data_IF_231972181434
#
_entry.id   IF_231972181434
#
_cell.length_a   1.000
_cell.length_b   1.000
_cell.length_c   1.000
_cell.angle_alpha   90.00
_cell.angle_beta   90.00
_cell.angle_gamma   90.00
#
_symmetry.space_group_name_H-M   'P 1'
#
loop_
_entity.id
_entity.type
_entity.pdbx_description
1 polymer ?
#
# COMPACT_ATOMS: atom_id res chain seq x y z
N UNK A 1 -7.62 19.07 3.02
CA UNK A 1 -7.10 20.49 2.36
C UNK A 1 -8.25 20.85 0.99
N UNK A 2 -8.09 20.07 0.41
CA UNK A 2 -9.27 19.96 -1.05
C UNK A 2 -10.47 20.29 -0.71
N UNK A 3 -11.30 19.93 0.35
CA UNK A 3 -12.68 20.32 0.77
C UNK A 3 -13.18 21.80 1.21
N UNK A 4 -11.87 22.65 1.42
CA UNK A 4 -11.73 24.20 1.47
C UNK A 4 -11.86 24.86 0.23
N UNK A 5 -11.05 24.01 -0.71
CA UNK A 5 -10.68 24.71 -2.22
C UNK A 5 -11.37 24.88 -3.19
N UNK A 6 -12.67 23.92 -3.35
CA UNK A 6 -13.11 23.93 -4.59
C UNK A 6 -15.35 23.75 -4.49
N UNK A 7 -15.47 24.60 -4.37
CA UNK A 7 -17.22 25.19 -4.97
C UNK A 7 -17.49 23.61 -5.66
N UNK A 8 -17.87 22.73 -4.96
CA UNK A 8 -18.43 21.44 -5.56
C UNK A 8 -19.24 21.58 -6.61
N UNK A 9 -19.25 21.22 -7.67
CA UNK A 9 -20.23 20.91 -8.90
C UNK A 9 -21.39 19.82 -8.10
N UNK A 10 -22.29 19.71 -7.55
CA UNK A 10 -23.10 18.91 -7.07
C UNK A 10 -23.31 17.58 -7.75
N UNK A 11 -23.26 17.67 -8.65
CA UNK A 11 -23.89 16.05 -9.52
C UNK A 11 -22.70 15.69 -10.54
N UNK A 12 -21.69 14.51 -9.79
CA UNK A 12 -20.88 13.51 -10.55
C UNK A 12 -21.65 12.56 -11.37
N UNK A 13 -21.93 12.90 -12.22
CA UNK A 13 -22.28 11.58 -13.48
C UNK A 13 -21.57 10.25 -13.24
N UNK A 14 -21.20 9.86 -12.66
CA UNK A 14 -20.80 8.10 -12.71
C UNK A 14 -21.45 7.15 -13.58
N UNK A 15 -21.15 6.46 -14.64
CA UNK A 15 -22.03 5.39 -14.89
C UNK A 15 -22.27 4.78 -13.94
N UNK A 16 -23.66 4.06 -13.83
CA UNK A 16 -23.69 2.91 -12.86
C UNK A 16 -23.07 2.04 -12.04
N UNK A 17 -21.40 1.12 -12.92
CA UNK A 17 -20.63 0.80 -12.47
C UNK A 17 -19.68 0.79 -11.29
N UNK A 18 -19.32 2.29 -12.26
CA UNK A 18 -18.24 2.96 -11.08
C UNK A 18 -18.99 3.10 -9.36
N UNK A 19 -19.89 3.87 -9.63
CA UNK A 19 -20.52 4.26 -8.40
C UNK A 19 -21.08 3.47 -7.09
N UNK A 20 -20.99 1.98 -7.92
CA UNK A 20 -21.05 0.93 -6.97
C UNK A 20 -19.77 -0.04 -6.33
N UNK A 21 -18.70 -0.01 -7.28
CA UNK A 21 -17.60 -0.44 -7.01
C UNK A 21 -16.82 -0.84 -6.00
N UNK A 22 -16.86 0.71 -5.39
CA UNK A 22 -16.10 1.43 -3.85
C UNK A 22 -17.12 0.30 -3.11
N UNK A 23 -18.20 0.09 -2.56
CA UNK A 23 -18.84 -0.80 -1.65
C UNK A 23 -18.48 -2.32 -2.07
N UNK A 24 -18.72 -2.41 -3.61
CA UNK A 24 -18.44 -4.32 -4.03
C UNK A 24 -16.70 -4.61 -3.49
N UNK A 25 -16.24 -3.85 -3.94
CA UNK A 25 -14.72 -4.06 -3.55
C UNK A 25 -14.90 -4.20 -1.63
N UNK A 26 -14.77 -3.67 -1.14
CA UNK A 26 -15.27 -3.23 0.11
C UNK A 26 -15.79 -4.86 1.02
N UNK A 27 -16.92 -5.09 0.60
CA UNK A 27 -17.60 -6.44 0.85
C UNK A 27 -16.41 -7.42 0.39
N UNK A 28 -16.40 -7.24 -1.24
CA UNK A 28 -14.92 -8.98 -1.34
C UNK A 28 -14.33 -8.88 0.02
N UNK A 29 -13.46 -7.79 -0.11
CA UNK A 29 -12.20 -7.47 1.11
C UNK A 29 -12.69 -7.92 1.90
N UNK A 30 -13.79 -7.53 2.37
CA UNK A 30 -14.20 -8.00 4.23
C UNK A 30 -14.55 -9.15 4.14
N UNK A 31 -15.19 -10.47 2.99
CA UNK A 31 -15.20 -11.28 3.03
C UNK A 31 -14.20 -12.37 3.09
N UNK A 32 -13.11 -11.86 1.77
CA UNK A 32 -11.63 -12.63 1.81
C UNK A 32 -11.24 -12.31 3.47
N UNK A 33 -10.76 -11.36 3.66
CA UNK A 33 -10.52 -10.96 5.14
C UNK A 33 -10.82 -11.81 6.33
N UNK A 34 -12.45 -12.68 6.08
CA UNK A 34 -12.18 -13.37 7.29
C UNK A 34 -12.25 -14.66 7.25
N UNK A 35 -12.61 -15.03 5.44
CA UNK A 35 -12.19 -16.60 5.16
C UNK A 35 -10.38 -16.65 5.31
N UNK A 36 -9.40 -15.69 5.53
CA UNK A 36 -7.64 -15.86 5.11
C UNK A 36 -7.64 -16.01 7.06
N UNK A 37 -8.60 -14.98 7.77
CA UNK A 37 -8.01 -15.25 9.11
C UNK A 37 -8.95 -16.46 10.40
N UNK A 38 -9.89 -17.31 9.78
CA UNK A 38 -10.05 -18.43 9.72
C UNK A 38 -9.44 -19.82 9.25
N UNK A 39 -8.48 -19.29 8.50
CA UNK A 39 -7.22 -20.37 8.49
C UNK A 39 -6.04 -20.88 9.59
N UNK A 40 -6.64 -21.89 10.30
CA UNK A 40 -5.86 -22.80 11.23
C UNK A 40 -4.69 -22.23 10.81
N UNK A 41 -3.79 -22.23 11.87
CA UNK A 41 -2.01 -22.62 11.64
C UNK A 41 -1.94 -24.19 11.19
N UNK A 42 -2.12 -24.20 9.95
CA UNK A 42 -0.90 -25.80 9.22
C UNK A 42 -0.10 -26.40 9.73
N UNK A 43 0.57 -27.08 9.91
CA UNK A 43 1.72 -27.84 10.22
C UNK A 43 2.73 -27.19 9.53
N UNK A 44 2.69 -26.70 8.39
CA UNK A 44 3.72 -26.34 7.46
C UNK A 44 2.79 -24.34 7.23
N UNK A 45 3.85 -23.68 7.63
CA UNK A 45 3.90 -22.41 7.63
C UNK A 45 3.76 -22.16 6.22
N UNK A 46 2.42 -21.38 5.61
CA UNK A 46 2.41 -21.06 4.51
C UNK A 46 3.35 -20.03 3.93
N UNK A 47 3.40 -19.37 4.93
CA UNK A 47 4.73 -18.30 4.81
C UNK A 47 5.93 -18.38 4.69
N UNK A 48 6.62 -19.57 5.16
CA UNK A 48 7.96 -19.83 4.71
C UNK A 48 8.05 -20.58 3.49
N UNK A 49 6.98 -20.86 2.97
CA UNK A 49 6.89 -21.40 1.35
C UNK A 49 7.18 -20.18 0.63
N UNK A 50 6.75 -19.04 0.99
CA UNK A 50 6.19 -17.65 -0.32
C UNK A 50 7.04 -16.41 0.86
N UNK A 51 8.30 -16.77 1.26
CA UNK A 51 8.93 -15.54 1.82
C UNK A 51 9.58 -14.92 1.17
N UNK A 52 9.78 -14.88 -0.12
CA UNK A 52 10.43 -13.66 -1.29
C UNK A 52 8.88 -12.58 -1.21
N UNK A 53 8.00 -13.58 -1.25
CA UNK A 53 6.96 -12.31 -1.21
C UNK A 53 6.12 -11.41 -0.75
N UNK A 54 6.30 -12.74 1.02
CA UNK A 54 6.13 -12.15 1.74
C UNK A 54 6.82 -10.78 2.55
N UNK A 55 8.52 -11.38 2.15
CA UNK A 55 9.55 -10.10 2.55
C UNK A 55 9.54 -9.19 1.69
N UNK A 56 8.83 -8.84 0.34
CA UNK A 56 8.97 -7.79 -0.63
C UNK A 56 7.72 -7.09 -0.08
N UNK A 57 6.50 -7.38 0.78
CA UNK A 57 5.02 -7.08 0.99
C UNK A 57 5.36 -6.26 1.78
N UNK A 58 6.48 -6.91 3.07
CA UNK A 58 6.45 -6.81 4.97
C UNK A 58 7.38 -5.69 4.49
N UNK A 59 8.18 -5.31 3.82
CA UNK A 59 9.02 -4.94 3.23
C UNK A 59 8.76 -3.00 2.99
N UNK A 60 7.56 -3.17 2.56
CA UNK A 60 6.65 -2.09 1.58
C UNK A 60 7.47 -2.02 0.29
N UNK A 61 8.02 -2.89 -0.41
CA UNK A 61 8.52 -2.97 -1.96
C UNK A 61 9.94 -2.68 -1.70
N UNK A 62 10.23 -2.62 -0.66
CA UNK A 62 11.80 -2.04 -0.50
C UNK A 62 12.09 -0.17 -0.48
N UNK A 63 11.03 0.55 -0.70
CA UNK A 63 10.65 1.89 -0.81
C UNK A 63 11.38 2.33 0.10
N UNK A 64 11.55 2.36 1.67
CA UNK A 64 12.43 3.15 2.42
C UNK A 64 13.77 2.94 2.02
N UNK A 65 14.86 1.75 1.90
CA UNK A 65 15.99 1.26 1.35
C UNK A 65 16.29 2.06 -0.04
N UNK A 66 14.97 2.48 -1.25
CA UNK A 66 15.27 3.27 -2.42
C UNK A 66 15.45 4.87 -2.14
N UNK A 67 14.55 5.17 -0.98
CA UNK A 67 14.37 6.50 -0.99
C UNK A 67 15.59 6.86 0.31
N UNK A 68 15.76 6.26 0.99
CA UNK A 68 17.35 6.70 1.74
C UNK A 68 18.57 6.80 1.06
N UNK A 69 18.72 5.16 0.62
CA UNK A 69 20.10 5.30 -0.11
C UNK A 69 20.80 6.11 -1.20
N UNK A 70 19.56 6.18 -1.84
CA UNK A 70 19.85 7.31 -3.11
C UNK A 70 20.64 8.76 -2.77
N UNK A 71 18.98 9.41 -2.14
CA UNK A 71 19.17 10.63 -1.23
C UNK A 71 20.15 11.06 -0.40
N UNK A 72 20.18 10.15 0.50
CA UNK A 72 21.27 10.55 1.55
C UNK A 72 23.04 10.80 1.26
N UNK A 73 23.75 9.79 0.25
CA UNK A 73 24.47 10.25 -0.53
C UNK A 73 25.15 11.38 -0.74
N UNK A 74 24.45 12.10 -1.63
CA UNK A 74 24.66 13.36 -1.91
C UNK A 74 24.77 14.47 -0.81
N UNK A 75 23.68 14.88 0.15
CA UNK A 75 23.87 15.32 1.30
C UNK A 75 25.15 15.12 2.42
N UNK A 76 25.45 14.00 2.45
CA UNK A 76 26.85 13.46 3.06
C UNK A 76 28.03 13.94 2.15
N UNK A 77 28.35 13.25 0.60
CA UNK A 77 29.54 13.69 0.20
C UNK A 77 29.59 15.13 0.17
N UNK A 78 28.95 16.38 -0.12
CA UNK A 78 28.57 17.28 -0.17
C UNK A 78 29.12 18.25 1.54
N UNK A 79 28.80 17.62 2.33
CA UNK A 79 29.61 18.49 3.57
C UNK A 79 30.86 17.30 3.91
N UNK A 80 31.23 16.64 3.38
CA UNK A 80 32.80 16.15 3.12
C UNK A 80 33.39 16.72 2.64
N UNK A 81 33.19 17.67 1.17
CA UNK A 81 33.94 18.37 0.79
C UNK A 81 34.24 19.77 1.27
N UNK A 82 32.79 19.97 2.14
CA UNK A 82 32.94 21.74 2.95
C UNK A 82 33.99 21.49 3.99
N UNK A 83 34.36 20.90 4.51
CA UNK A 83 35.38 20.50 5.83
C UNK A 83 36.61 20.39 5.24
#
# INVERSE_FOLDING_TARGET
LSWLIFPIPYMIVLPNYLKFLTIFVVVLGSYLGYYVSNVSFSYDLFSLKILSFISFSGSMWFMPYLSTSSISYLPLSMGYYSS
#
